data_IF_870236860193
#
_entry.id   IF_870236860193
#
_cell.length_a   1.000
_cell.length_b   1.000
_cell.length_c   1.000
_cell.angle_alpha   90.00
_cell.angle_beta   90.00
_cell.angle_gamma   90.00
#
_symmetry.space_group_name_H-M   'P 1'
#
loop_
_entity.id
_entity.type
_entity.pdbx_description
1 polymer ?
#
# COMPACT_ATOMS: atom_id res chain seq x y z
N UNK A 1 -42.78 -24.89 -13.32
CA UNK A 1 -42.21 -23.17 -13.03
C UNK A 1 -41.97 -23.24 -11.08
N UNK A 2 -40.62 -23.19 -11.01
CA UNK A 2 -39.89 -23.85 -9.69
C UNK A 2 -39.98 -22.92 -8.67
N UNK A 3 -41.10 -22.48 -7.44
CA UNK A 3 -40.39 -21.91 -6.54
C UNK A 3 -38.85 -21.24 -6.18
N UNK A 4 -38.63 -19.93 -7.07
CA UNK A 4 -37.41 -19.33 -6.46
C UNK A 4 -38.06 -18.92 -4.98
N UNK A 5 -37.80 -19.68 -4.08
CA UNK A 5 -38.18 -19.01 -2.62
C UNK A 5 -38.04 -17.49 -2.38
N UNK A 6 -38.82 -16.37 -2.14
CA UNK A 6 -38.50 -15.49 -1.49
C UNK A 6 -37.69 -15.27 -0.02
N UNK A 7 -37.76 -16.23 0.55
CA UNK A 7 -36.20 -15.95 1.41
C UNK A 7 -34.86 -16.13 0.78
N UNK A 8 -34.50 -16.84 -0.47
CA UNK A 8 -33.30 -16.82 -1.07
C UNK A 8 -33.00 -15.09 -1.60
N UNK A 9 -34.41 -14.75 -1.84
CA UNK A 9 -34.21 -13.12 -2.48
C UNK A 9 -34.13 -12.29 -0.92
N UNK A 10 -34.81 -12.90 -0.04
CA UNK A 10 -34.52 -11.72 1.35
C UNK A 10 -33.33 -12.33 2.20
N UNK A 11 -32.65 -13.03 1.90
CA UNK A 11 -31.23 -13.30 2.65
C UNK A 11 -30.56 -12.88 1.60
N UNK A 12 -30.63 -12.62 0.33
CA UNK A 12 -29.36 -11.40 -0.81
C UNK A 12 -29.52 -10.22 0.36
N UNK A 13 -30.61 -9.48 1.19
CA UNK A 13 -30.05 -8.02 1.41
C UNK A 13 -30.49 -8.12 3.08
N UNK A 14 -30.00 -9.16 3.46
CA UNK A 14 -29.63 -9.25 5.24
C UNK A 14 -27.87 -8.72 5.26
N UNK A 15 -27.57 -8.21 5.69
CA UNK A 15 -26.23 -7.09 6.24
C UNK A 15 -25.52 -8.69 7.01
N UNK A 16 -24.58 -9.10 6.68
CA UNK A 16 -23.55 -10.27 7.46
C UNK A 16 -24.53 -11.33 7.26
N UNK A 17 -25.14 -11.69 6.51
CA UNK A 17 -26.08 -12.82 6.17
C UNK A 17 -25.07 -14.32 6.29
N UNK A 18 -23.93 -13.73 5.93
CA UNK A 18 -22.98 -15.22 6.08
C UNK A 18 -22.03 -15.47 7.28
N UNK A 19 -22.44 -14.70 8.01
CA UNK A 19 -21.92 -14.60 9.24
C UNK A 19 -22.80 -15.48 10.24
N UNK A 20 -22.80 -15.90 11.16
CA UNK A 20 -23.25 -16.61 12.83
C UNK A 20 -23.82 -15.46 13.50
N UNK A 21 -22.87 -14.60 13.69
CA UNK A 21 -22.97 -13.29 14.54
C UNK A 21 -22.07 -12.14 13.63
N UNK A 22 -22.55 -11.11 13.94
CA UNK A 22 -22.13 -9.54 13.80
C UNK A 22 -20.69 -9.59 14.28
N UNK A 23 -20.61 -10.26 15.67
CA UNK A 23 -18.97 -10.46 16.26
C UNK A 23 -18.22 -10.65 15.50
N UNK A 24 -18.34 -12.06 14.74
CA UNK A 24 -17.63 -12.60 14.26
C UNK A 24 -17.08 -12.05 12.88
N UNK A 25 -17.43 -10.82 13.11
CA UNK A 25 -16.99 -9.47 11.51
C UNK A 25 -15.72 -8.92 12.55
N UNK A 26 -16.11 -8.70 14.14
CA UNK A 26 -14.52 -8.48 14.78
C UNK A 26 -13.89 -9.22 14.59
N UNK A 27 -14.09 -10.12 15.19
CA UNK A 27 -13.25 -11.68 15.46
C UNK A 27 -12.47 -11.99 14.14
N UNK A 28 -13.10 -12.16 13.04
CA UNK A 28 -12.35 -12.29 11.69
C UNK A 28 -11.56 -11.42 11.32
N UNK A 29 -11.31 -10.09 11.72
CA UNK A 29 -11.34 -8.66 10.48
C UNK A 29 -9.51 -8.66 11.33
N UNK A 30 -8.43 -8.90 9.92
CA UNK A 30 -7.31 -9.02 9.69
C UNK A 30 -6.83 -7.73 9.23
N UNK A 31 -5.30 -7.48 9.14
CA UNK A 31 -4.49 -6.66 8.71
C UNK A 31 -5.46 -6.06 7.33
N UNK A 32 -5.27 -7.25 6.80
CA UNK A 32 -5.50 -7.57 4.95
C UNK A 32 -6.68 -6.44 4.49
N UNK A 33 -7.25 -6.10 5.10
CA UNK A 33 -8.38 -5.05 5.58
C UNK A 33 -7.77 -3.57 4.86
N UNK A 34 -6.75 -3.39 5.79
CA UNK A 34 -6.17 -2.01 5.25
C UNK A 34 -5.42 -1.75 4.06
N UNK A 35 -5.33 -2.99 3.50
CA UNK A 35 -4.95 -3.28 2.08
C UNK A 35 -6.07 -1.82 1.27
N UNK A 36 -7.06 -1.85 1.15
CA UNK A 36 -8.48 -0.87 0.78
C UNK A 36 -7.54 0.74 1.10
N UNK A 37 -7.53 0.61 2.10
CA UNK A 37 -7.07 1.89 2.57
C UNK A 37 -5.91 2.82 2.14
N UNK A 38 -4.82 1.53 1.73
CA UNK A 38 -3.91 2.12 1.21
C UNK A 38 -4.06 2.13 -0.51
N UNK A 39 -4.90 1.47 -0.76
CA UNK A 39 -5.40 1.37 -2.51
C UNK A 39 -6.00 2.72 -2.79
N UNK A 40 -7.10 2.87 -2.18
CA UNK A 40 -8.21 3.57 -1.98
C UNK A 40 -6.89 5.63 -1.75
N UNK A 41 -6.17 5.16 -0.90
CA UNK A 41 -5.55 6.83 -0.89
C UNK A 41 -4.53 7.58 -1.73
N UNK A 42 -3.95 5.80 -2.27
CA UNK A 42 -3.16 6.40 -3.74
C UNK A 42 -3.74 6.73 -4.76
N UNK A 43 -5.37 5.89 -5.03
CA UNK A 43 -6.13 6.35 -6.06
C UNK A 43 -5.97 8.17 -5.72
N UNK A 44 -7.10 8.70 -4.76
CA UNK A 44 -6.55 9.74 -4.31
C UNK A 44 -5.96 10.66 -4.79
N UNK A 45 -4.95 10.29 -4.19
CA UNK A 45 -3.25 11.04 -4.67
C UNK A 45 -3.68 10.91 -6.15
N UNK A 46 -3.55 10.64 -6.72
CA UNK A 46 -2.96 10.40 -8.32
C UNK A 46 -4.09 10.45 -8.83
N UNK A 47 -5.09 11.12 -8.24
CA UNK A 47 -6.29 11.37 -9.50
C UNK A 47 -5.93 13.21 -9.08
N UNK A 48 -5.60 13.75 -8.33
CA UNK A 48 -5.23 15.07 -7.73
C UNK A 48 -3.53 15.55 -8.52
N UNK A 49 -2.90 14.32 -9.15
CA UNK A 49 -1.39 14.90 -10.02
C UNK A 49 -2.18 14.71 -11.60
N UNK A 50 -3.04 14.50 -12.11
CA UNK A 50 -3.08 14.47 -13.34
C UNK A 50 -3.28 15.83 -14.26
N UNK A 51 -2.18 15.51 -15.22
CA UNK A 51 -1.70 17.10 -15.69
C UNK A 51 -3.13 17.85 -16.53
N UNK A 52 -2.88 18.97 -16.56
CA UNK A 52 -4.41 20.05 -16.84
C UNK A 52 -5.38 20.29 -16.08
N UNK A 53 -5.07 20.50 -14.31
CA UNK A 53 -5.66 20.93 -13.31
C UNK A 53 -7.26 21.00 -13.52
N UNK A 54 -7.49 19.56 -13.87
CA UNK A 54 -9.01 19.13 -14.11
C UNK A 54 -9.35 19.26 -12.66
N UNK A 55 -10.42 20.34 -12.25
CA UNK A 55 -10.96 20.83 -10.79
C UNK A 55 -12.20 19.46 -10.60
N UNK A 56 -12.66 18.86 -11.37
CA UNK A 56 -13.43 17.89 -11.28
C UNK A 56 -12.42 16.21 -10.56
N UNK A 57 -11.68 16.19 -10.73
CA UNK A 57 -10.22 14.91 -10.79
C UNK A 57 -9.54 15.32 -8.89
N UNK A 58 -9.69 16.74 -9.18
CA UNK A 58 -8.60 17.09 -7.63
C UNK A 58 -10.23 17.27 -6.58
N UNK A 59 -11.26 17.35 -7.51
CA UNK A 59 -12.12 17.57 -6.32
C UNK A 59 -13.05 15.64 -6.23
N UNK A 60 -12.70 14.98 -6.80
CA UNK A 60 -12.92 13.39 -6.59
C UNK A 60 -11.70 12.92 -5.69
N UNK A 61 -10.65 13.59 -6.06
CA UNK A 61 -9.54 13.20 -4.93
C UNK A 61 -9.89 13.17 -3.73
N UNK A 62 -9.75 14.98 -3.77
CA UNK A 62 -10.34 14.73 -2.11
C UNK A 62 -11.35 13.66 -1.62
N UNK A 63 -12.73 14.16 -2.42
CA UNK A 63 -13.83 13.29 -1.79
C UNK A 63 -12.79 11.98 -1.28
N UNK A 64 -12.39 11.30 -2.06
CA UNK A 64 -11.64 9.87 -2.57
C UNK A 64 -10.75 9.74 -0.99
N UNK A 65 -9.65 10.81 -0.60
CA UNK A 65 -9.39 10.94 0.65
C UNK A 65 -10.02 10.65 1.48
N UNK A 66 -10.86 11.69 1.97
CA UNK A 66 -11.57 12.12 2.98
C UNK A 66 -12.62 11.24 3.35
N UNK A 67 -13.04 10.22 2.56
CA UNK A 67 -13.58 8.71 2.43
C UNK A 67 -12.46 7.57 3.45
N UNK A 68 -11.56 7.72 2.68
CA UNK A 68 -9.91 6.78 3.05
C UNK A 68 -9.94 7.01 4.62
N UNK A 69 -10.36 8.40 5.48
CA UNK A 69 -9.65 8.90 6.61
C UNK A 69 -10.32 8.13 7.04
N UNK A 70 -12.33 7.93 6.98
CA UNK A 70 -13.53 7.78 7.43
C UNK A 70 -12.91 6.07 7.03
N UNK A 71 -12.76 5.63 6.06
CA UNK A 71 -12.21 3.79 6.15
C UNK A 71 -11.36 3.52 7.19
N UNK A 72 -10.24 4.54 7.05
CA UNK A 72 -8.82 4.11 7.69
C UNK A 72 -9.37 3.71 9.36
N UNK A 73 -9.56 4.72 9.91
CA UNK A 73 -10.20 5.23 11.36
C UNK A 73 -12.09 4.15 11.49
N UNK A 74 -12.39 3.71 10.62
CA UNK A 74 -13.34 2.24 10.90
C UNK A 74 -12.52 1.25 11.01
N UNK A 75 -11.76 0.91 10.00
CA UNK A 75 -11.24 -0.34 10.05
C UNK A 75 -9.87 -0.71 11.45
N UNK A 76 -9.68 0.72 11.87
CA UNK A 76 -8.64 0.84 13.43
C UNK A 76 -9.46 0.50 14.33
N UNK A 77 -10.85 1.05 14.39
CA UNK A 77 -11.73 1.14 15.41
C UNK A 77 -12.07 -1.21 16.01
N UNK A 78 -12.29 -1.38 14.08
CA UNK A 78 -12.88 -2.62 14.08
C UNK A 78 -11.30 -3.67 14.58
N UNK A 79 -10.15 -3.41 14.14
CA UNK A 79 -8.89 -3.87 14.36
C UNK A 79 -8.66 -3.91 15.83
N UNK A 80 -9.05 -2.45 16.72
CA UNK A 80 -8.54 -2.34 18.60
C UNK A 80 -9.64 -3.30 18.92
N UNK A 81 -10.97 -3.28 18.36
CA UNK A 81 -11.82 -3.79 19.14
C UNK A 81 -11.31 -5.54 19.16
N UNK A 82 -10.94 -6.05 18.23
CA UNK A 82 -10.62 -7.75 17.50
C UNK A 82 -9.22 -7.83 18.75
N UNK A 83 -8.39 -6.45 19.19
CA UNK A 83 -7.38 -6.95 19.99
C UNK A 83 -7.62 -6.50 21.62
N UNK A 84 -8.82 -6.30 21.56
CA UNK A 84 -9.57 -6.23 23.17
C UNK A 84 -10.17 -7.28 23.46
N UNK A 85 -10.99 -7.58 22.66
CA UNK A 85 -11.90 -8.87 22.70
C UNK A 85 -11.57 -9.87 22.58
N UNK A 86 -11.11 -10.58 21.61
CA UNK A 86 -10.38 -11.74 20.94
C UNK A 86 -8.98 -11.73 21.06
N UNK A 87 -8.77 -11.26 22.28
CA UNK A 87 -6.83 -10.80 22.57
C UNK A 87 -6.21 -12.27 22.42
N UNK A 88 -6.50 -13.77 22.76
CA UNK A 88 -5.79 -14.69 22.57
C UNK A 88 -5.95 -15.80 21.14
N UNK A 89 -6.69 -15.05 20.23
CA UNK A 89 -7.06 -15.05 18.82
C UNK A 89 -6.38 -14.04 18.05
N UNK A 90 -5.94 -12.94 18.68
CA UNK A 90 -5.29 -11.79 17.81
C UNK A 90 -4.01 -11.83 17.43
N UNK A 91 -3.46 -12.57 18.79
CA UNK A 91 -1.57 -12.51 18.79
C UNK A 91 -1.69 -13.75 18.19
N UNK A 92 -2.20 -14.49 17.55
CA UNK A 92 -2.01 -15.57 16.57
C UNK A 92 -1.32 -15.38 15.68
N UNK A 93 -1.79 -14.28 14.69
CA UNK A 93 -1.56 -13.46 13.93
C UNK A 93 0.02 -13.36 13.56
N UNK A 94 0.66 -13.08 14.74
CA UNK A 94 2.52 -13.47 14.81
C UNK A 94 2.90 -14.50 14.28
N UNK A 95 2.07 -15.67 14.51
CA UNK A 95 2.82 -16.85 14.19
C UNK A 95 2.07 -17.44 12.63
N UNK A 96 1.54 -16.46 11.99
CA UNK A 96 1.16 -16.80 10.84
C UNK A 96 1.96 -16.15 9.56
N UNK A 97 2.49 -17.12 8.78
CA UNK A 97 3.56 -16.74 8.05
C UNK A 97 2.92 -15.53 6.56
N UNK A 98 2.02 -15.59 6.26
CA UNK A 98 1.67 -14.95 5.03
C UNK A 98 0.08 -13.77 5.76
N UNK A 99 -0.63 -13.68 6.87
CA UNK A 99 -1.41 -12.84 7.13
C UNK A 99 -0.90 -12.06 8.03
N UNK A 100 0.59 -11.92 9.26
CA UNK A 100 1.45 -10.92 9.67
C UNK A 100 1.98 -10.51 8.59
N UNK A 101 2.09 -10.70 7.16
CA UNK A 101 3.20 -9.65 6.38
C UNK A 101 2.22 -8.25 6.13
N UNK A 102 0.91 -8.18 6.15
CA UNK A 102 -0.39 -7.38 5.87
C UNK A 102 -0.11 -6.30 7.62
N UNK A 103 0.50 -6.84 8.08
CA UNK A 103 0.97 -5.38 9.26
C UNK A 103 1.59 -4.06 8.37
N UNK A 104 2.08 -4.02 7.53
CA UNK A 104 2.58 -3.24 6.51
C UNK A 104 1.77 -2.43 6.01
N UNK A 105 0.62 -2.48 5.64
CA UNK A 105 -0.24 -2.30 4.91
C UNK A 105 -0.82 -1.03 5.68
N UNK A 106 -0.70 -1.15 7.05
CA UNK A 106 -1.41 0.25 8.23
C UNK A 106 -0.35 1.08 8.11
N UNK A 107 0.69 0.85 8.28
CA UNK A 107 1.58 2.19 8.36
C UNK A 107 1.18 2.86 6.47
N UNK A 108 1.37 1.93 5.35
CA UNK A 108 1.12 2.12 4.00
C UNK A 108 0.22 3.44 3.95
N UNK A 109 -1.37 2.42 4.68
CA UNK A 109 -2.47 3.35 4.63
C UNK A 109 -2.04 4.51 5.58
N UNK A 110 -1.76 5.11 6.36
CA UNK A 110 -2.30 6.25 6.84
C UNK A 110 -0.97 6.76 6.34
N UNK A 111 0.40 6.61 5.59
CA UNK A 111 0.65 7.67 4.88
C UNK A 111 0.05 8.22 3.82
N UNK A 112 -0.71 7.40 3.11
CA UNK A 112 -1.64 8.28 2.47
C UNK A 112 -2.54 9.16 2.60
N UNK A 113 -3.05 8.69 3.62
CA UNK A 113 -3.86 10.14 4.37
C UNK A 113 -3.03 11.29 4.40
N UNK A 114 -1.59 10.88 5.17
CA UNK A 114 -0.75 12.02 5.94
C UNK A 114 -0.12 12.75 4.45
N UNK A 115 0.01 12.20 3.33
CA UNK A 115 -0.08 12.88 1.79
C UNK A 115 -0.94 13.55 1.55
N UNK A 116 -1.94 13.11 1.68
CA UNK A 116 -3.28 14.02 1.27
C UNK A 116 -3.63 15.12 2.26
N UNK A 117 -3.45 14.97 3.59
CA UNK A 117 -3.48 16.63 4.06
C UNK A 117 -2.19 17.31 4.03
N UNK A 118 -1.58 17.10 2.80
CA UNK A 118 -0.28 17.84 2.15
C UNK A 118 -1.51 18.39 0.62
N UNK A 119 -1.51 17.29 -0.08
CA UNK A 119 -2.36 17.82 -0.74
C UNK A 119 -3.35 18.39 -0.97
N UNK A 120 -4.25 17.94 0.14
CA UNK A 120 -6.23 18.50 -0.34
C UNK A 120 -6.13 19.33 1.02
N UNK A 121 -5.45 18.57 2.32
CA UNK A 121 -6.28 19.23 3.40
C UNK A 121 -5.49 21.15 3.43
N UNK A 122 -3.80 21.02 3.31
CA UNK A 122 -3.06 22.70 3.68
C UNK A 122 -3.71 23.84 2.70
N UNK A 123 -4.18 23.07 1.34
CA UNK A 123 -4.75 23.79 0.53
C UNK A 123 -5.94 24.41 0.92
N UNK A 124 -7.01 23.56 1.59
CA UNK A 124 -8.04 23.67 1.97
C UNK A 124 -8.60 24.14 3.49
N UNK A 125 -7.92 23.85 4.14
CA UNK A 125 -7.68 24.45 5.96
C UNK A 125 -6.74 25.09 5.95
N UNK A 126 -5.69 25.46 5.51
CA UNK A 126 -4.24 26.41 6.01
C UNK A 126 -2.77 25.53 6.40
N UNK A 127 -2.06 25.93 6.66
CA UNK A 127 -0.98 25.81 7.30
C UNK A 127 -1.13 25.09 8.81
N UNK A 128 -1.78 25.82 9.32
CA UNK A 128 -1.97 25.04 10.79
C UNK A 128 -2.19 23.39 10.70
N UNK A 129 -2.25 22.53 9.30
CA UNK A 129 -2.41 21.18 9.50
C UNK A 129 -1.20 20.30 9.21
N UNK A 130 -0.29 21.45 8.62
CA UNK A 130 1.34 20.66 9.38
C UNK A 130 1.90 20.50 10.13
N UNK A 131 1.80 21.18 11.60
CA UNK A 131 2.31 19.95 12.52
C UNK A 131 1.92 18.50 12.81
N UNK A 132 0.01 18.24 12.44
CA UNK A 132 -0.48 17.58 12.55
C UNK A 132 -0.14 16.23 11.66
N UNK A 133 0.21 16.68 10.13
CA UNK A 133 0.96 15.66 9.45
C UNK A 133 2.34 15.21 9.85
N UNK A 134 2.86 16.27 10.26
CA UNK A 134 4.35 16.18 10.92
C UNK A 134 4.47 15.16 12.15
N UNK A 135 3.52 15.52 12.66
CA UNK A 135 3.18 14.38 13.85
C UNK A 135 2.59 12.91 13.91
N UNK A 136 1.93 12.65 12.66
CA UNK A 136 1.20 12.07 12.27
C UNK A 136 2.38 10.97 11.57
N UNK A 137 2.96 11.49 10.69
CA UNK A 137 4.67 10.73 10.09
C UNK A 137 5.31 10.65 11.14
N UNK A 138 5.78 10.96 12.23
CA UNK A 138 6.41 10.16 13.01
C UNK A 138 6.04 9.17 13.44
N UNK A 139 4.56 9.01 13.54
CA UNK A 139 4.30 7.91 14.36
C UNK A 139 4.04 6.52 12.87
N UNK A 140 4.27 7.09 11.41
CA UNK A 140 4.31 6.57 10.86
C UNK A 140 5.47 5.70 10.75
N UNK A 141 6.32 6.35 10.58
CA UNK A 141 7.82 5.89 10.74
C UNK A 141 7.66 4.98 11.65
N UNK A 142 7.74 4.97 13.32
CA UNK A 142 7.56 4.16 14.31
C UNK A 142 6.57 2.95 14.03
N UNK A 143 5.75 2.82 13.10
CA UNK A 143 5.17 1.88 12.67
C UNK A 143 5.75 0.61 11.58
N UNK A 144 6.44 2.06 10.89
CA UNK A 144 7.12 0.98 9.50
C UNK A 144 8.35 0.87 9.87
N UNK A 145 9.02 0.68 10.68
CA UNK A 145 10.32 0.27 11.28
C UNK A 145 10.00 -0.99 12.22
N UNK A 146 9.14 -0.86 12.90
CA UNK A 146 8.34 -1.78 13.80
C UNK A 146 7.79 -3.08 13.00
N UNK A 147 7.21 -2.58 12.10
CA UNK A 147 6.66 -3.69 10.79
C UNK A 147 8.09 -4.48 10.08
N UNK A 148 8.58 -3.71 9.91
CA UNK A 148 10.27 -4.23 8.93
C UNK A 148 11.10 -5.15 10.05
N UNK A 149 11.25 -4.75 10.88
CA UNK A 149 12.02 -5.49 11.62
C UNK A 149 11.28 -6.73 12.13
N UNK A 150 9.84 -6.25 13.10
CA UNK A 150 9.44 -7.81 14.05
C UNK A 150 8.89 -8.58 12.91
N UNK A 151 8.56 -7.50 12.12
CA UNK A 151 7.86 -9.22 10.78
C UNK A 151 8.78 -10.24 10.72
N UNK A 152 10.08 -9.69 9.52
CA UNK A 152 11.25 -10.67 9.70
C UNK A 152 11.48 -11.35 10.71
N UNK A 153 11.80 -10.45 11.67
CA UNK A 153 12.70 -11.36 13.23
C UNK A 153 11.49 -12.60 13.09
N UNK A 154 10.45 -12.40 12.98
CA UNK A 154 9.26 -13.55 13.42
C UNK A 154 9.32 -14.35 12.81
N UNK A 155 9.65 -14.08 10.89
CA UNK A 155 10.15 -15.06 9.56
C UNK A 155 10.85 -16.22 10.20
N UNK A 156 12.24 -15.62 11.00
CA UNK A 156 13.51 -16.05 11.27
C UNK A 156 13.49 -17.01 12.84
N UNK A 157 12.61 -16.76 13.45
CA UNK A 157 12.10 -17.54 14.78
C UNK A 157 11.15 -18.04 15.58
N UNK A 158 9.66 -17.77 14.27
CA UNK A 158 8.66 -18.65 15.00
C UNK A 158 7.52 -18.60 13.39
N UNK A 159 8.00 -18.62 12.73
CA UNK A 159 7.05 -18.63 11.61
C UNK A 159 8.00 -19.94 10.73
N UNK A 160 6.82 -21.21 9.92
CA UNK A 160 7.32 -21.68 9.04
C UNK A 160 7.41 -21.02 7.37
N UNK A 161 8.10 -21.06 6.80
CA UNK A 161 8.03 -20.73 5.53
C UNK A 161 8.77 -21.79 4.42
N UNK A 162 7.78 -21.91 3.01
CA UNK A 162 8.80 -22.80 1.93
C UNK A 162 9.30 -22.07 1.04
N UNK A 163 10.12 -21.79 0.20
CA UNK A 163 10.15 -21.09 -1.11
C UNK A 163 8.85 -21.47 -2.20
N UNK A 164 8.91 -23.07 -2.34
CA UNK A 164 7.82 -23.05 -2.83
C UNK A 164 6.21 -22.12 -2.47
N UNK A 165 5.99 -21.85 -1.73
CA UNK A 165 4.75 -20.73 -1.32
C UNK A 165 5.22 -19.56 -1.11
N UNK A 166 6.28 -18.91 -1.30
CA UNK A 166 6.76 -17.67 -1.23
C UNK A 166 6.16 -16.81 -2.29
N UNK A 167 5.87 -15.81 -1.89
CA UNK A 167 4.93 -14.54 -3.09
C UNK A 167 5.78 -12.96 -2.72
N UNK A 168 5.40 -12.15 -3.63
CA UNK A 168 5.46 -11.28 -2.96
C UNK A 168 4.77 -10.15 -2.13
N UNK A 169 3.77 -10.78 -1.16
CA UNK A 169 3.51 -10.72 0.06
C UNK A 169 4.37 -10.65 1.02
N UNK A 170 5.58 -10.99 1.34
CA UNK A 170 6.85 -11.09 1.49
C UNK A 170 7.27 -9.35 1.55
N UNK A 171 6.92 -8.63 0.70
CA UNK A 171 7.79 -6.96 0.45
C UNK A 171 6.66 -6.47 1.44
N UNK A 172 5.45 -6.41 1.69
CA UNK A 172 4.84 -5.65 2.76
C UNK A 172 4.73 -4.99 4.07
N UNK A 173 5.73 -5.46 4.73
CA UNK A 173 6.05 -5.26 5.87
C UNK A 173 7.77 -4.44 5.72
N UNK A 174 8.34 -4.74 4.59
CA UNK A 174 9.68 -3.48 4.54
C UNK A 174 9.28 -2.46 3.50
N UNK A 175 8.35 -2.46 2.72
CA UNK A 175 8.07 -1.31 2.06
C UNK A 175 7.24 -0.56 3.00
N UNK A 176 6.79 -0.89 3.71
CA UNK A 176 6.01 0.55 4.78
C UNK A 176 6.96 1.44 5.10
N UNK A 177 8.85 1.01 5.30
CA UNK A 177 9.45 2.67 5.52
C UNK A 177 10.30 3.28 4.02
N UNK A 178 10.05 2.62 2.98
CA UNK A 178 9.92 3.83 1.84
C UNK A 178 8.70 4.73 1.58
N UNK A 179 7.74 4.00 1.94
CA UNK A 179 7.00 5.43 2.02
C UNK A 179 6.44 5.91 3.10
N UNK A 180 7.25 5.81 4.21
CA UNK A 180 7.05 6.84 4.75
C UNK A 180 8.61 8.38 4.40
N UNK A 181 9.32 6.89 3.93
CA UNK A 181 10.20 8.28 3.29
C UNK A 181 9.99 8.89 2.06
N UNK A 182 9.38 8.75 1.33
CA UNK A 182 8.77 9.88 0.63
C UNK A 182 7.55 10.29 0.89
N UNK A 183 6.55 10.25 2.00
CA UNK A 183 5.98 11.22 2.92
C UNK A 183 6.93 12.67 3.40
N UNK A 184 7.69 11.80 3.66
CA UNK A 184 8.62 12.96 4.32
C UNK A 184 9.20 14.01 3.58
N UNK A 185 9.57 13.20 2.26
CA UNK A 185 9.99 14.25 0.76
C UNK A 185 8.62 15.08 0.65
N UNK A 186 7.91 14.78 0.68
CA UNK A 186 6.23 15.48 0.67
C UNK A 186 6.28 16.67 1.51
N UNK A 187 6.62 16.42 3.10
CA UNK A 187 6.40 16.97 4.08
C UNK A 187 7.31 18.29 4.31
N UNK A 188 8.40 17.73 4.29
CA UNK A 188 10.33 18.13 4.63
C UNK A 188 9.93 20.39 4.15
N UNK A 189 9.54 20.26 2.69
CA UNK A 189 9.88 22.14 2.63
C UNK A 189 8.71 22.59 3.24
N UNK A 190 7.56 21.95 4.03
CA UNK A 190 6.63 22.53 4.19
C UNK A 190 6.89 23.22 6.00
N UNK A 191 7.82 22.50 6.60
CA UNK A 191 8.30 22.77 8.25
C UNK A 191 8.68 24.21 7.78
N UNK A 192 8.48 24.32 8.99
CA UNK A 192 9.07 25.98 9.45
C UNK A 192 10.38 25.99 9.92
N UNK A 193 10.84 25.04 10.11
CA UNK A 193 11.99 25.05 11.09
C UNK A 193 13.16 24.65 9.94
N UNK A 194 14.54 25.03 9.32
CA UNK A 194 15.46 24.91 8.78
C UNK A 194 16.08 23.19 9.31
N UNK A 195 16.14 23.51 10.51
CA UNK A 195 16.79 21.87 10.96
C UNK A 195 15.66 20.77 11.53
N UNK A 196 14.55 20.84 11.36
CA UNK A 196 13.49 20.29 11.24
C UNK A 196 12.99 19.86 9.82
N UNK A 197 13.61 20.30 8.55
CA UNK A 197 13.32 20.26 7.02
C UNK A 197 14.65 19.32 7.40
N UNK A 198 15.93 19.54 7.36
CA UNK A 198 17.08 18.50 7.67
C UNK A 198 17.14 17.01 8.22
N UNK A 199 16.64 17.24 9.29
CA UNK A 199 15.55 16.31 10.27
C UNK A 199 15.08 15.09 9.45
N UNK A 200 13.53 15.84 8.88
CA UNK A 200 13.05 14.90 8.19
C UNK A 200 13.79 14.29 6.99
N UNK A 201 14.23 15.09 6.41
CA UNK A 201 15.11 15.06 5.06
C UNK A 201 16.14 13.54 4.91
N UNK A 202 16.90 14.01 6.16
CA UNK A 202 18.09 12.35 6.56
C UNK A 202 17.25 11.40 6.89
N UNK A 203 16.29 11.74 7.68
CA UNK A 203 15.67 10.53 8.17
C UNK A 203 14.90 9.30 6.91
N UNK A 204 14.35 10.47 5.49
CA UNK A 204 14.04 10.33 4.87
C UNK A 204 14.73 9.24 4.15
N UNK A 205 16.22 9.79 4.29
CA UNK A 205 16.57 8.94 3.60
C UNK A 205 17.62 7.47 3.99
N UNK A 206 17.84 7.44 5.27
CA UNK A 206 17.17 6.49 6.31
C UNK A 206 16.10 5.41 5.96
N UNK A 207 15.65 5.77 6.23
CA UNK A 207 13.82 5.07 5.96
C UNK A 207 14.21 4.24 4.31
N UNK A 208 14.42 4.68 3.35
CA UNK A 208 14.60 4.67 1.48
C UNK A 208 15.91 3.13 1.88
N UNK A 209 16.71 3.59 2.64
CA UNK A 209 18.04 2.49 3.19
C UNK A 209 17.82 1.69 3.92
N UNK A 210 16.99 1.45 4.83
CA UNK A 210 16.31 0.38 5.09
C UNK A 210 15.22 -0.77 4.52
N UNK A 211 14.28 0.00 3.88
CA UNK A 211 13.34 -0.56 3.02
C UNK A 211 14.42 -1.07 1.41
N UNK A 212 14.59 -0.12 0.41
CA UNK A 212 14.82 -0.53 -0.78
C UNK A 212 15.31 -1.96 -1.19
N UNK A 213 17.13 -2.10 -0.81
CA UNK A 213 17.44 -3.02 -0.71
C UNK A 213 17.49 -3.87 -0.17
N UNK A 214 16.42 -4.13 0.91
CA UNK A 214 15.51 -5.55 1.61
C UNK A 214 14.66 -5.44 0.54
N UNK A 215 13.98 -5.21 0.12
CA UNK A 215 12.92 -5.07 -0.82
C UNK A 215 13.50 -5.91 -2.49
N UNK A 216 14.67 -4.96 -2.79
CA UNK A 216 15.35 -5.83 -4.01
C UNK A 216 15.96 -7.25 -4.13
N UNK A 217 16.22 -7.16 -2.84
CA UNK A 217 16.81 -8.61 -1.84
C UNK A 217 15.82 -9.94 -2.30
N UNK A 218 14.43 -9.39 -1.93
CA UNK A 218 13.20 -10.52 -1.62
C UNK A 218 12.82 -10.57 -3.03
N UNK A 219 12.86 -9.37 -3.86
CA UNK A 219 12.64 -9.89 -5.49
C UNK A 219 13.25 -10.28 -6.54
N UNK A 220 14.76 -10.64 -6.18
CA UNK A 220 15.69 -11.53 -6.57
C UNK A 220 15.29 -12.57 -6.27
N UNK A 221 15.37 -13.66 -4.67
CA UNK A 221 14.66 -14.36 -4.56
C UNK A 221 13.63 -14.86 -4.99
N UNK A 222 12.41 -13.49 -5.18
CA UNK A 222 11.25 -13.81 -5.96
C UNK A 222 11.27 -14.35 -7.38
N UNK A 223 12.24 -13.73 -8.18
CA UNK A 223 12.18 -14.11 -9.61
C UNK A 223 13.25 -15.74 -9.53
N UNK A 224 14.14 -16.35 -8.71
CA UNK A 224 13.95 -17.40 -8.77
C UNK A 224 12.99 -18.76 -8.18
N UNK A 225 12.09 -18.20 -7.53
CA UNK A 225 11.21 -18.99 -7.25
C UNK A 225 10.21 -19.16 -8.23
N UNK A 226 9.89 -18.00 -9.06
CA UNK A 226 9.21 -18.17 -9.77
C UNK A 226 9.64 -18.95 -11.92
N UNK A 227 11.17 -18.88 -11.49
CA UNK A 227 12.02 -19.68 -12.37
C UNK A 227 12.23 -21.19 -11.99
N UNK A 228 12.04 -21.75 -10.90
CA UNK A 228 12.33 -22.98 -10.12
C UNK A 228 10.43 -23.85 -10.02
N UNK A 229 10.00 -23.04 -9.50
CA UNK A 229 8.18 -23.47 -8.76
C UNK A 229 7.40 -23.26 -10.17
N UNK A 230 7.58 -22.47 -10.98
CA UNK A 230 6.34 -22.07 -11.79
C UNK A 230 5.33 -20.84 -11.44
N UNK A 231 4.27 -20.26 -11.70
CA UNK A 231 3.44 -19.46 -11.61
C UNK A 231 2.80 -20.11 -10.34
N UNK A 232 2.69 -18.88 -9.22
CA UNK A 232 1.78 -19.37 -7.97
C UNK A 232 0.69 -20.09 -7.66
N UNK A 233 -0.22 -20.92 -7.44
CA UNK A 233 -2.06 -20.65 -7.73
C UNK A 233 -2.83 -19.35 -8.28
N UNK A 234 -3.37 -19.51 -8.85
CA UNK A 234 -4.58 -18.46 -9.33
C UNK A 234 -4.83 -17.61 -7.94
N UNK A 235 -5.27 -18.33 -7.06
CA UNK A 235 -5.77 -16.87 -5.94
C UNK A 235 -4.84 -16.05 -5.61
N UNK A 236 -3.49 -16.12 -6.14
CA UNK A 236 -2.10 -15.00 -5.87
C UNK A 236 -1.59 -13.80 -7.33
N UNK A 237 -2.59 -14.35 -7.84
CA UNK A 237 -2.35 -13.40 -9.31
C UNK A 237 -2.44 -12.10 -8.25
N UNK A 238 -3.02 -11.31 -7.61
CA UNK A 238 -2.70 -10.08 -7.29
C UNK A 238 -1.35 -9.47 -6.67
N UNK A 239 -0.81 -10.89 -6.06
CA UNK A 239 0.68 -10.72 -5.60
C UNK A 239 1.55 -10.22 -6.20
N UNK A 240 1.29 -10.46 -7.99
CA UNK A 240 2.48 -10.21 -8.84
C UNK A 240 2.84 -8.49 -9.14
N UNK A 241 1.53 -8.41 -8.88
CA UNK A 241 1.83 -6.75 -9.11
C UNK A 241 2.56 -6.04 -7.66
N UNK A 242 2.73 -6.59 -6.26
CA UNK A 242 3.09 -6.45 -5.14
C UNK A 242 4.30 -5.83 -5.55
N UNK A 243 5.10 -6.11 -6.20
CA UNK A 243 6.79 -6.17 -6.81
C UNK A 243 6.71 -4.85 -7.25
N UNK A 244 5.68 -4.12 -7.90
CA UNK A 244 5.76 -2.63 -8.53
C UNK A 244 6.14 -2.09 -7.45
N UNK A 245 5.47 -2.22 -6.02
CA UNK A 245 5.36 -1.42 -4.79
C UNK A 245 6.64 -0.68 -4.33
N UNK A 246 7.40 -1.59 -4.29
CA UNK A 246 8.50 -1.32 -3.73
C UNK A 246 9.40 -0.39 -4.93
N UNK A 247 9.57 -0.70 -6.10
CA UNK A 247 10.43 -0.30 -7.41
C UNK A 247 9.15 0.87 -7.24
N UNK A 248 8.23 1.08 -7.78
CA UNK A 248 8.08 2.53 -7.94
C UNK A 248 7.65 3.39 -6.70
N UNK A 249 7.45 2.96 -5.20
CA UNK A 249 7.74 3.90 -4.16
C UNK A 249 9.46 4.34 -4.09
N UNK A 250 9.99 3.30 -4.26
CA UNK A 250 11.43 3.62 -3.84
C UNK A 250 12.14 4.91 -5.13
N UNK A 251 10.94 4.50 -6.54
CA UNK A 251 11.77 5.59 -7.16
C UNK A 251 11.14 7.24 -7.13
N UNK A 252 9.78 7.03 -6.36
CA UNK A 252 9.25 8.16 -5.98
C UNK A 252 9.83 8.76 -4.48
N UNK A 253 10.62 8.19 -4.28
CA UNK A 253 11.36 8.45 -2.60
C UNK A 253 12.33 9.05 -3.46
N UNK A 254 13.43 8.24 -3.91
CA UNK A 254 14.52 9.22 -4.56
C UNK A 254 13.89 10.80 -5.49
N UNK A 255 13.18 10.91 -6.47
CA UNK A 255 12.69 11.85 -6.88
C UNK A 255 12.20 12.70 -6.16
N UNK A 256 11.27 12.50 -4.82
CA UNK A 256 11.12 13.83 -3.84
C UNK A 256 12.15 14.29 -3.35
N UNK A 257 12.32 12.84 -2.29
CA UNK A 257 13.63 13.48 -1.72
C UNK A 257 14.78 14.39 -2.05
N UNK A 258 15.50 13.85 -2.90
CA UNK A 258 16.31 14.69 -4.14
C UNK A 258 15.76 15.88 -4.94
N UNK A 259 14.51 16.21 -4.92
CA UNK A 259 13.97 17.13 -5.25
C UNK A 259 14.50 18.87 -4.32
N UNK A 260 13.65 17.80 -3.32
CA UNK A 260 13.90 19.14 -2.10
C UNK A 260 15.10 19.31 -1.39
N UNK A 261 16.44 18.24 -1.44
CA UNK A 261 17.67 18.70 -1.23
C UNK A 261 17.98 19.39 -1.54
N UNK A 262 18.40 20.12 -2.50
CA UNK A 262 19.31 21.52 -2.80
C UNK A 262 19.07 22.71 -2.01
N UNK A 263 17.34 22.48 -1.60
CA UNK A 263 17.34 24.03 -0.77
C UNK A 263 17.38 23.48 0.31
N UNK A 264 17.56 22.57 0.89
CA UNK A 264 17.76 21.79 2.23
C UNK A 264 18.93 22.13 2.71
N UNK A 265 19.38 21.31 1.95
CA UNK A 265 21.31 21.74 2.12
C UNK A 265 22.04 22.83 2.01
N UNK A 266 21.26 23.35 0.94
CA UNK A 266 21.96 24.99 1.33
C UNK A 266 22.05 25.37 2.74
N UNK A 267 20.76 25.69 2.87
CA UNK A 267 20.34 26.05 4.25
C UNK A 267 21.43 25.85 5.57
N UNK A 268 21.92 24.28 5.29
CA UNK A 268 23.21 24.50 6.39
C UNK A 268 24.49 24.09 5.90
N UNK A 269 24.75 24.97 4.35
CA UNK A 269 26.00 25.13 4.20
C UNK A 269 26.62 24.10 2.96
N UNK A 270 25.78 23.38 2.97
CA UNK A 270 26.09 22.09 1.91
C UNK A 270 25.40 22.11 0.53
N UNK A 271 25.38 23.02 0.00
CA UNK A 271 24.82 23.60 -1.38
C UNK A 271 25.31 22.27 -2.75
N UNK A 272 26.50 22.06 -2.47
CA UNK A 272 27.05 21.31 -3.65
C UNK A 272 26.16 20.04 -3.28
N UNK A 273 26.23 19.65 -2.17
CA UNK A 273 25.66 17.72 -1.81
C UNK A 273 24.15 17.31 -1.99
N UNK A 274 23.37 19.05 -1.76
CA UNK A 274 22.17 19.36 -2.14
C UNK A 274 21.80 19.09 -3.91
N UNK A 275 22.35 19.50 -4.44
CA UNK A 275 22.71 19.20 -6.17
C UNK A 275 23.30 18.03 -6.73
N UNK A 276 24.03 17.49 -5.93
CA UNK A 276 24.23 16.24 -6.41
C UNK A 276 23.30 15.28 -6.03
N UNK A 277 22.67 15.58 -4.36
CA UNK A 277 21.70 14.36 -4.32
C UNK A 277 20.21 14.59 -5.43
N UNK A 278 20.28 15.67 -5.41
CA UNK A 278 19.14 15.83 -6.90
C UNK A 278 19.62 15.49 -7.56
N UNK A 279 20.74 15.50 -8.17
CA UNK A 279 21.32 14.46 -9.43
C UNK A 279 20.96 13.27 -9.49
N UNK A 280 21.45 12.56 -8.28
CA UNK A 280 20.90 11.07 -7.64
C UNK A 280 19.97 10.67 -7.60
N UNK A 281 19.18 11.36 -7.24
CA UNK A 281 17.37 11.45 -6.88
C UNK A 281 16.90 11.29 -8.31
N UNK A 282 17.17 11.92 -9.25
CA UNK A 282 16.61 11.69 -11.09
C UNK A 282 16.76 10.37 -11.23
N UNK A 283 18.26 10.38 -11.47
CA UNK A 283 19.12 9.28 -12.17
C UNK A 283 18.44 7.68 -11.49
N UNK A 284 18.03 7.84 -10.08
CA UNK A 284 18.05 6.35 -9.38
C UNK A 284 15.97 6.39 -9.86
N UNK A 285 15.22 7.15 -10.03
CA UNK A 285 13.99 7.58 -10.00
C UNK A 285 13.94 7.00 -11.17
N UNK A 286 14.44 7.41 -12.29
CA UNK A 286 14.10 7.10 -13.91
C UNK A 286 15.00 5.23 -13.92
N UNK A 287 16.04 4.98 -13.42
CA UNK A 287 16.15 3.38 -13.16
C UNK A 287 15.49 2.96 -12.63
N UNK A 288 15.07 3.01 -11.35
CA UNK A 288 13.91 2.43 -10.69
C UNK A 288 12.89 2.09 -11.49
N UNK A 289 12.18 3.40 -12.41
CA UNK A 289 11.06 3.03 -13.07
C UNK A 289 11.01 1.95 -13.80
N UNK A 290 12.22 2.14 -14.95
CA UNK A 290 13.20 1.28 -15.56
C UNK A 290 13.04 -0.30 -15.65
N UNK A 291 13.23 -0.67 -14.30
CA UNK A 291 13.10 -2.08 -13.81
C UNK A 291 11.30 -1.88 -13.17
N UNK A 292 10.97 -1.13 -12.66
CA UNK A 292 9.16 -1.32 -12.63
C UNK A 292 8.98 -1.49 -13.89
N UNK A 293 9.02 -1.06 -14.98
CA UNK A 293 8.54 -1.52 -16.32
C UNK A 293 8.68 -2.97 -17.04
N UNK A 294 9.61 -3.58 -16.25
CA UNK A 294 9.92 -4.82 -16.51
C UNK A 294 8.77 -5.83 -15.50
N UNK A 295 8.84 -5.62 -14.29
CA UNK A 295 7.75 -6.14 -13.37
C UNK A 295 6.34 -5.89 -13.76
N UNK A 296 6.03 -4.62 -14.35
CA UNK A 296 5.13 -4.10 -14.83
C UNK A 296 4.37 -5.30 -15.90
N UNK A 297 5.06 -5.66 -17.15
CA UNK A 297 4.96 -6.24 -18.26
C UNK A 297 4.64 -7.73 -17.58
N UNK A 298 5.29 -8.40 -16.47
CA UNK A 298 5.51 -9.60 -16.18
C UNK A 298 3.97 -9.40 -15.33
N UNK A 299 3.39 -8.60 -14.54
CA UNK A 299 2.91 -8.68 -13.78
C UNK A 299 1.43 -8.99 -14.82
N UNK A 300 1.38 -8.20 -15.75
CA UNK A 300 0.46 -7.83 -16.67
C UNK A 300 0.54 -9.16 -17.68
N UNK A 301 1.35 -9.69 -18.03
CA UNK A 301 1.33 -11.40 -18.79
C UNK A 301 0.94 -12.42 -17.93
N UNK A 302 1.24 -12.27 -16.77
CA UNK A 302 0.61 -13.34 -15.56
C UNK A 302 -0.68 -13.20 -15.24
N UNK A 303 -1.33 -11.96 -15.24
CA UNK A 303 -2.76 -11.51 -15.09
C UNK A 303 -3.45 -12.39 -16.47
N UNK A 304 -2.77 -11.76 -17.12
CA UNK A 304 -3.62 -12.17 -18.29
C UNK A 304 -3.59 -13.99 -18.87
N UNK A 305 -2.72 -14.65 -17.73
CA UNK A 305 -2.81 -15.95 -18.29
C UNK A 305 -3.58 -16.56 -17.21
N UNK A 306 -3.81 -16.06 -15.99
CA UNK A 306 -4.76 -16.44 -14.92
C UNK A 306 -6.34 -16.06 -15.56
N UNK A 307 -6.45 -14.55 -16.03
CA UNK A 307 -7.53 -14.28 -16.14
C UNK A 307 -8.36 -15.27 -17.35
N UNK A 308 -7.78 -15.96 -18.02
CA UNK A 308 -7.98 -16.91 -19.44
C UNK A 308 -9.16 -18.56 -18.37
N UNK A 309 -8.40 -18.51 -17.27
CA UNK A 309 -8.87 -19.40 -16.35
C UNK A 309 -10.10 -19.02 -15.24
N UNK A 310 -10.21 -17.40 -15.19
CA UNK A 310 -11.32 -17.01 -14.23
C UNK A 310 -10.44 -16.88 -12.77
N UNK A 311 -10.09 -15.70 -12.28
CA UNK A 311 -9.73 -15.16 -11.00
C UNK A 311 -10.53 -15.15 -10.21
N UNK A 312 -10.71 -16.07 -9.47
CA UNK A 312 -11.37 -15.91 -8.29
C UNK A 312 -11.31 -15.08 -7.25
N UNK A 313 -12.34 -13.78 -6.85
CA UNK A 313 -12.18 -13.20 -5.88
C UNK A 313 -11.60 -12.91 -4.38
N UNK A 314 -10.90 -12.43 -3.73
CA UNK A 314 -10.68 -12.43 -2.70
C UNK A 314 -9.97 -11.03 -1.99
N UNK A 315 -10.00 -10.30 -0.76
CA UNK A 315 -9.41 -9.48 -0.34
C UNK A 315 -7.75 -9.05 -0.79
N UNK A 316 -6.85 -10.21 -1.57
CA UNK A 316 -5.66 -10.44 -1.90
C UNK A 316 -5.75 -9.52 -3.36
N UNK A 317 -7.28 -8.98 -4.16
CA UNK A 317 -7.19 -8.19 -5.34
C UNK A 317 -6.46 -6.92 -4.99
N UNK A 318 -6.81 -6.51 -3.53
CA UNK A 318 -6.53 -5.01 -3.32
C UNK A 318 -4.83 -5.08 -3.69
N UNK A 319 -3.91 -6.00 -3.70
CA UNK A 319 -2.75 -6.08 -4.31
C UNK A 319 -2.69 -4.95 -5.65
N UNK A 320 -3.89 -5.14 -6.46
CA UNK A 320 -3.83 -4.61 -7.67
C UNK A 320 -3.28 -3.20 -7.93
N UNK A 321 -3.87 -2.30 -6.49
CA UNK A 321 -3.98 -0.97 -6.47
C UNK A 321 -2.65 -0.17 -5.93
N UNK A 322 -2.30 -0.12 -4.88
CA UNK A 322 -1.51 0.46 -4.43
C UNK A 322 0.04 0.69 -5.26
N UNK A 323 0.08 -0.75 -6.05
CA UNK A 323 1.85 -0.92 -7.02
C UNK A 323 1.40 -0.18 -8.02
N UNK A 324 0.05 -0.65 -8.08
CA UNK A 324 -0.01 0.58 -9.94
C UNK A 324 -0.02 1.64 -9.27
N UNK A 325 -0.50 2.68 -8.44
CA UNK A 325 -1.02 3.73 -7.67
C UNK A 325 0.46 4.43 -7.69
N UNK A 326 1.72 4.18 -6.78
CA UNK A 326 2.48 4.87 -6.49
C UNK A 326 3.55 4.31 -8.20
N UNK A 327 3.26 3.66 -8.60
CA UNK A 327 4.34 4.15 -10.50
C UNK A 327 3.35 4.72 -11.43
N UNK A 328 2.14 4.71 -11.34
CA UNK A 328 1.23 5.88 -11.87
C UNK A 328 1.74 7.21 -11.40
N UNK A 329 1.88 8.07 -9.89
CA UNK A 329 2.77 8.10 -9.52
C UNK A 329 4.08 9.02 -9.83
N UNK A 330 4.89 8.23 -9.43
CA UNK A 330 6.05 8.23 -9.99
C UNK A 330 6.14 8.81 -11.69
N UNK A 331 5.41 7.92 -12.79
CA UNK A 331 5.66 8.14 -14.12
C UNK A 331 4.92 9.98 -14.20
N UNK A 332 4.50 10.05 -13.78
CA UNK A 332 3.57 11.29 -13.76
C UNK A 332 4.90 12.31 -13.13
N UNK A 333 5.49 12.30 -12.23
CA UNK A 333 6.22 12.88 -11.39
C UNK A 333 7.49 13.01 -12.41
N UNK A 334 8.09 12.03 -12.92
CA UNK A 334 8.85 12.04 -14.19
C UNK A 334 8.61 13.11 -15.38
N UNK A 335 7.31 13.06 -15.93
CA UNK A 335 6.32 13.91 -16.57
C UNK A 335 6.81 15.28 -16.05
N UNK A 336 6.99 15.66 -14.92
CA UNK A 336 6.88 17.01 -14.42
C UNK A 336 8.62 17.71 -14.55
N UNK A 337 9.38 16.82 -14.07
CA UNK A 337 10.84 16.73 -14.04
C UNK A 337 11.47 17.05 -15.36
N UNK A 338 11.32 16.11 -16.26
CA UNK A 338 12.26 15.67 -17.46
C UNK A 338 11.22 16.32 -18.84
N UNK A 339 9.57 16.95 -18.13
CA UNK A 339 9.21 17.60 -19.10
C UNK A 339 9.10 16.65 -20.52
N UNK A 340 8.74 15.88 -20.42
CA UNK A 340 8.41 14.69 -21.47
C UNK A 340 6.78 14.17 -21.43
N UNK A 341 6.27 14.50 -22.66
CA UNK A 341 5.01 14.22 -22.54
C UNK A 341 4.62 12.36 -23.16
N UNK A 342 5.66 12.17 -23.10
CA UNK A 342 5.69 10.48 -22.81
C UNK A 342 5.13 9.96 -21.55
N UNK A 343 6.18 10.56 -20.18
CA UNK A 343 5.30 10.38 -19.34
C UNK A 343 4.25 10.52 -18.86
N UNK A 344 3.74 11.67 -19.08
CA UNK A 344 2.57 12.11 -18.50
C UNK A 344 1.06 11.93 -19.61
N UNK A 345 1.57 11.18 -20.55
CA UNK A 345 0.45 10.24 -21.52
C UNK A 345 0.69 9.07 -20.90
N UNK A 346 1.46 8.02 -20.53
CA UNK A 346 1.80 7.03 -19.64
C UNK A 346 0.64 7.30 -18.08
N UNK A 347 1.28 8.23 -17.67
CA UNK A 347 0.58 8.27 -16.06
C UNK A 347 -0.40 8.69 -16.18
N UNK A 348 -0.86 9.34 -17.30
CA UNK A 348 -2.88 9.59 -17.51
C UNK A 348 -3.23 7.80 -17.59
N UNK A 349 -2.85 7.49 -18.32
CA UNK A 349 -3.63 5.66 -18.80
C UNK A 349 -3.05 4.77 -17.08
N UNK A 350 -2.17 4.96 -16.58
CA UNK A 350 -1.79 3.91 -16.01
C UNK A 350 -3.10 4.61 -14.64
N UNK A 351 -3.28 5.56 -14.55
CA UNK A 351 -4.08 6.02 -13.21
C UNK A 351 -5.77 6.06 -13.65
N UNK A 352 -5.83 5.90 -14.95
CA UNK A 352 -7.12 5.50 -15.95
C UNK A 352 -7.25 3.52 -14.84
N UNK A 353 -6.13 2.96 -15.47
CA UNK A 353 -6.37 1.71 -15.77
C UNK A 353 -6.36 1.35 -13.71
N UNK A 354 -5.66 2.42 -13.16
CA UNK A 354 -5.91 2.08 -11.64
C UNK A 354 -7.65 2.42 -11.08
N UNK A 355 -7.78 3.06 -11.67
CA UNK A 355 -9.53 3.58 -11.18
C UNK A 355 -10.33 2.42 -11.93
N UNK A 356 -10.09 2.03 -12.34
CA UNK A 356 -10.87 0.98 -13.43
C UNK A 356 -10.94 -0.31 -12.45
N UNK A 357 -9.35 -0.72 -11.51
CA UNK A 357 -8.93 -1.40 -11.14
C UNK A 357 -9.99 -1.38 -9.78
N UNK A 358 -9.69 -0.10 -9.27
CA UNK A 358 -10.63 0.30 -7.85
C UNK A 358 -12.11 0.17 -7.60
N UNK A 359 -12.29 0.65 -8.86
CA UNK A 359 -14.21 0.36 -8.91
C UNK A 359 -14.75 -0.93 -9.02
N UNK A 360 -13.68 -1.63 -9.66
CA UNK A 360 -13.83 -3.56 -9.71
C UNK A 360 -13.74 -3.72 -8.12
N UNK A 361 -12.64 -3.86 -7.79
CA UNK A 361 -12.07 -4.40 -6.02
C UNK A 361 -13.09 -4.24 -5.22
N UNK A 362 -13.19 -2.78 -5.04
CA UNK A 362 -14.13 -1.95 -4.16
C UNK A 362 -15.50 -2.21 -4.52
N UNK A 363 -15.98 -2.67 -5.82
CA UNK A 363 -17.59 -3.47 -5.64
C UNK A 363 -17.68 -4.49 -5.14
N UNK A 364 -16.45 -5.13 -5.54
CA UNK A 364 -16.49 -6.95 -4.42
C UNK A 364 -16.42 -6.66 -3.35
N UNK A 365 -15.25 -6.32 -2.83
CA UNK A 365 -14.88 -5.80 -1.77
C UNK A 365 -16.69 -5.38 -0.58
N UNK A 366 -17.40 -4.16 -1.02
CA UNK A 366 -18.43 -3.77 -0.48
C UNK A 366 -19.38 -5.14 -1.02
N UNK A 367 -19.89 -5.76 -1.81
CA UNK A 367 -20.68 -6.82 -1.45
C UNK A 367 -20.16 -8.05 -0.81
N UNK A 368 -19.16 -8.20 -1.01
CA UNK A 368 -18.73 -9.65 -0.02
C UNK A 368 -18.79 -9.13 1.64
N UNK A 369 -18.38 -8.08 1.93
CA UNK A 369 -18.05 -7.56 3.32
C UNK A 369 -20.01 -7.10 3.89
N UNK A 370 -20.64 -6.64 3.04
CA UNK A 370 -22.16 -6.71 3.00
C UNK A 370 -22.87 -7.73 3.36
N UNK A 371 -22.60 -9.35 2.50
CA UNK A 371 -22.53 -10.15 2.87
C UNK A 371 -22.13 -10.90 3.88
N UNK A 372 -20.93 -10.88 4.59
CA UNK A 372 -20.20 -11.40 5.65
C UNK A 372 -18.81 -12.41 5.22
N UNK A 373 -19.02 -12.47 3.22
CA UNK A 373 -18.35 -13.61 3.13
C UNK A 373 -17.02 -13.41 3.14
N UNK A 374 -16.18 -12.29 2.97
CA UNK A 374 -14.77 -11.92 3.08
C UNK A 374 -14.45 -11.83 4.70
N UNK A 375 -15.24 -11.57 5.59
CA UNK A 375 -14.83 -11.88 7.37
C UNK A 375 -14.39 -13.04 7.74
N UNK A 376 -13.09 -13.39 6.89
CA UNK A 376 -12.33 -14.61 7.35
C UNK A 376 -10.68 -14.96 7.70
N UNK A 377 -10.58 -15.11 8.92
CA UNK A 377 -9.08 -14.94 9.83
C UNK A 377 -8.32 -16.67 9.67
N UNK A 378 -7.63 -16.91 8.62
CA UNK A 378 -6.84 -17.82 8.68
C UNK A 378 -6.17 -18.57 9.50
N UNK A 379 -5.70 -17.23 10.30
CA UNK A 379 -5.19 -17.96 11.65
C UNK A 379 -6.06 -18.76 12.54
N UNK A 380 -7.37 -18.37 12.79
CA UNK A 380 -8.59 -18.74 13.56
C UNK A 380 -8.63 -20.27 13.00
N UNK A 381 -8.92 -20.96 11.75
CA UNK A 381 -8.92 -21.56 11.29
C UNK A 381 -7.49 -22.55 11.27
N UNK A 382 -6.13 -22.32 10.91
CA UNK A 382 -5.40 -22.63 11.43
C UNK A 382 -5.02 -23.48 12.87
N UNK A 383 -5.73 -22.45 14.17
CA UNK A 383 -5.98 -22.64 14.84
C UNK A 383 -6.76 -24.19 15.84
N UNK A 384 -7.92 -23.66 14.78
CA UNK A 384 -9.27 -24.68 15.19
C UNK A 384 -8.62 -26.45 14.79
N UNK A 385 -7.73 -26.29 13.57
CA UNK A 385 -7.09 -27.50 12.97
C UNK A 385 -6.40 -28.46 14.40
N UNK A 386 -5.38 -27.24 14.10
CA UNK A 386 -4.26 -27.93 15.67
C UNK A 386 -5.07 -28.21 16.88
N UNK A 387 -6.32 -27.79 16.87
CA UNK A 387 -6.33 -28.51 17.88
C UNK A 387 -7.65 -29.70 17.78
N UNK A 388 -8.24 -29.79 16.61
CA UNK A 388 -8.67 -31.14 16.32
C UNK A 388 -7.98 -32.29 15.84
N UNK A 389 -6.71 -32.17 16.02
CA UNK A 389 -5.20 -32.94 16.06
C UNK A 389 -4.80 -33.49 17.17
N UNK A 390 -5.55 -33.04 18.29
CA UNK A 390 -4.87 -32.60 19.59
C UNK A 390 -6.18 -33.70 20.27
#
# INVERSE_FOLDING_TARGET
>A
MRDISLSKVMQGGQPLSALSNPREAIRQFTPNWFAATMGTGILALALGQLPGDIALLSYAGKALWLFNIVLFSAFTLMYAARWVFFFNEAKQIFGHSTVSMFFGTIPMGLATIINGLMQYGVPTWGDALIPLAHGLWWLDVAMALACGVLIPFMMFTRQEHSIDQMTAVWLLPVVAAEVAAASGGVIAPHLADASAQFNMLITSYVLWAYSVPVALSILVILVLRLALHKLPHENMAASSWLSLGPIGTGALGMLVIGGDAPAIFAAHGMANVGAVAAGIGLIAGILFWGLGLWWMLLALLITARYAKGGIPFNLGWWGFTFPLGVYAVTTLKLGVILDLAFFDVLGVILVLMLAVMWLLVAAKTTTGAYRGNLFVSPCIASLKAKQAQR
#
